data_IF_157639525891
#
_entry.id   IF_157639525891
#
_cell.length_a   1.000
_cell.length_b   1.000
_cell.length_c   1.000
_cell.angle_alpha   90.00
_cell.angle_beta   90.00
_cell.angle_gamma   90.00
#
_symmetry.space_group_name_H-M   'P 1'
#
loop_
_entity.id
_entity.type
_entity.pdbx_description
1 polymer ?
#
# COMPACT_ATOMS: atom_id res chain seq x y z
N UNK A 1 -4.30 15.65 -3.47
CA UNK A 1 -5.39 15.32 -2.42
C UNK A 1 -4.97 15.39 -1.53
N UNK A 2 -5.18 15.34 -0.35
CA UNK A 2 -4.60 14.81 1.24
C UNK A 2 -5.35 13.87 1.70
N UNK A 3 -5.03 12.28 1.93
CA UNK A 3 -5.60 11.53 2.77
C UNK A 3 -5.34 12.00 3.65
N UNK A 4 -6.38 11.02 4.83
CA UNK A 4 -6.32 11.07 6.31
C UNK A 4 -5.93 9.82 6.83
N UNK A 5 -5.92 9.09 5.72
CA UNK A 5 -5.30 7.35 5.85
C UNK A 5 -4.78 7.28 5.08
N UNK A 6 -3.54 6.60 5.02
CA UNK A 6 -3.27 4.98 4.03
C UNK A 6 -2.94 3.85 4.35
N UNK A 7 -3.85 3.26 3.54
CA UNK A 7 -3.87 1.70 3.37
C UNK A 7 -3.05 0.85 2.41
N UNK A 8 -2.06 0.20 3.18
CA UNK A 8 -1.28 -0.49 2.44
C UNK A 8 -1.86 -1.98 2.34
N UNK A 9 -2.10 -2.79 1.55
CA UNK A 9 -2.45 -3.92 0.95
C UNK A 9 -1.50 -4.94 0.33
N UNK A 10 -0.71 -6.12 1.18
CA UNK A 10 0.41 -7.09 0.67
C UNK A 10 -0.14 -8.00 0.16
N UNK A 11 0.05 -8.63 -1.19
CA UNK A 11 -0.74 -9.69 -2.00
C UNK A 11 1.19 -10.55 -2.03
N UNK A 12 0.70 -11.65 -2.16
CA UNK A 12 2.09 -12.76 -2.28
C UNK A 12 2.35 -12.19 -3.94
N UNK A 13 1.76 -12.03 -4.84
CA UNK A 13 2.39 -12.17 -6.08
C UNK A 13 0.88 -11.17 -7.05
N UNK A 14 0.91 -10.83 -7.91
CA UNK A 14 0.23 -9.73 -9.35
C UNK A 14 1.66 -10.09 -10.31
N UNK A 15 0.18 -10.10 -11.10
CA UNK A 15 0.76 -10.20 -13.04
C UNK A 15 0.55 -8.69 -13.45
N UNK A 16 -0.44 -8.17 -12.71
CA UNK A 16 -0.89 -6.66 -12.93
C UNK A 16 -0.30 -5.56 -12.57
N UNK A 17 -0.51 -4.15 -13.24
CA UNK A 17 0.27 -3.18 -13.14
C UNK A 17 0.11 -2.33 -11.52
N UNK A 18 0.97 -2.01 -11.13
CA UNK A 18 0.62 -1.40 -9.75
C UNK A 18 -0.90 -0.48 -9.54
N UNK A 19 -0.56 0.41 -10.42
CA UNK A 19 -2.66 1.59 -10.51
C UNK A 19 -3.84 0.77 -10.53
N UNK A 20 -2.90 -0.88 -11.56
CA UNK A 20 -4.20 -1.06 -12.14
C UNK A 20 -5.17 -2.43 -10.94
N UNK A 21 -3.78 -2.54 -10.06
CA UNK A 21 -4.95 -3.02 -8.49
C UNK A 21 -5.68 -2.50 -7.67
N UNK A 22 -5.02 -1.42 -7.34
CA UNK A 22 -5.80 -0.27 -6.51
C UNK A 22 -7.73 -0.46 -7.00
N UNK A 23 -8.10 -0.09 -8.13
CA UNK A 23 -9.75 -0.27 -7.60
C UNK A 23 -10.36 -1.61 -7.21
N UNK A 24 -9.43 -2.91 -7.44
CA UNK A 24 -9.84 -4.08 -6.29
C UNK A 24 -10.16 -3.80 -5.10
N UNK A 25 -9.37 -2.74 -4.14
CA UNK A 25 -9.45 -2.18 -2.73
C UNK A 25 -10.06 -0.99 -2.34
N UNK A 26 -10.82 -0.07 -3.57
CA UNK A 26 -11.50 0.50 -3.15
C UNK A 26 -12.55 0.35 -2.34
N UNK A 27 -13.07 1.09 -1.24
CA UNK A 27 -13.93 1.26 -0.41
C UNK A 27 -14.36 2.46 0.11
N UNK A 28 -16.20 1.95 0.42
CA UNK A 28 -16.64 3.19 0.81
C UNK A 28 -16.63 3.53 2.63
N UNK A 29 -15.51 4.75 2.62
CA UNK A 29 -15.13 5.15 4.00
C UNK A 29 -15.85 6.14 4.13
N UNK A 30 -15.52 6.75 5.70
CA UNK A 30 -16.36 8.03 5.95
C UNK A 30 -15.03 9.12 5.92
N UNK A 31 -14.25 8.80 5.56
CA UNK A 31 -12.91 9.27 6.01
C UNK A 31 -11.90 9.42 4.11
N UNK A 32 -11.20 10.23 3.85
CA UNK A 32 -10.41 9.93 2.74
C UNK A 32 -9.41 9.14 2.78
N UNK A 33 -9.36 8.16 2.40
CA UNK A 33 -8.27 6.70 2.13
C UNK A 33 -7.85 7.02 1.27
N UNK A 34 -6.41 6.89 0.85
CA UNK A 34 -5.53 6.65 -0.23
C UNK A 34 -5.00 5.06 0.24
N UNK A 35 -5.25 3.85 -0.99
CA UNK A 35 -5.27 2.44 -1.28
C UNK A 35 -3.98 2.33 -1.86
N UNK A 36 -3.19 1.93 -1.49
CA UNK A 36 -1.77 0.97 -2.09
C UNK A 36 -1.94 -1.03 -2.05
N UNK A 37 -2.02 -1.25 -3.37
CA UNK A 37 -1.55 -2.33 -3.13
C UNK A 37 0.03 -3.13 -3.94
N UNK A 38 0.80 -3.53 -2.57
CA UNK A 38 2.07 -4.12 -3.38
C UNK A 38 2.06 -6.01 -2.76
N UNK A 39 2.74 -6.07 -3.86
CA UNK A 39 3.51 -7.37 -3.80
C UNK A 39 4.53 -7.55 -3.05
N UNK A 40 5.07 -8.86 -2.21
CA UNK A 40 6.16 -8.82 -1.56
C UNK A 40 7.28 -8.90 -1.99
N UNK A 41 7.34 -8.74 -3.52
CA UNK A 41 8.54 -8.32 -3.89
C UNK A 41 8.81 -6.80 -4.42
N UNK A 42 7.81 -5.89 -4.60
CA UNK A 42 7.79 -4.67 -4.71
C UNK A 42 8.10 -3.74 -3.24
N UNK A 43 7.56 -4.46 -2.04
CA UNK A 43 8.17 -3.96 -0.76
C UNK A 43 9.35 -4.64 -0.40
N UNK A 44 10.08 -5.77 -0.63
CA UNK A 44 11.32 -5.85 -0.86
C UNK A 44 12.54 -4.90 -1.55
N UNK A 45 11.64 -4.40 -2.41
CA UNK A 45 12.63 -3.80 -3.17
C UNK A 45 12.30 -2.50 -3.11
N UNK A 46 11.55 -2.04 -2.48
CA UNK A 46 10.85 -0.51 -1.87
C UNK A 46 12.28 -0.49 -0.51
N UNK A 47 12.16 -1.31 -0.17
CA UNK A 47 12.82 -1.23 1.45
C UNK A 47 14.32 -1.10 0.99
N UNK A 48 15.03 -1.87 0.07
CA UNK A 48 15.68 -1.84 -0.53
C UNK A 48 16.35 -0.50 -1.16
N UNK A 49 15.68 0.33 -1.90
CA UNK A 49 15.71 1.28 -2.45
C UNK A 49 15.73 2.64 -1.09
N UNK A 50 15.58 2.36 0.04
CA UNK A 50 15.05 2.77 1.10
C UNK A 50 14.07 3.83 1.24
N UNK A 51 12.85 3.52 0.31
CA UNK A 51 11.40 4.01 0.75
C UNK A 51 11.19 4.31 2.00
N UNK A 52 10.85 5.28 2.62
CA UNK A 52 10.89 6.17 3.87
C UNK A 52 9.37 6.02 4.27
N UNK A 53 8.13 5.57 3.38
CA UNK A 53 6.40 5.60 3.36
C UNK A 53 6.70 4.12 3.53
N UNK A 54 7.48 3.16 3.11
CA UNK A 54 7.22 1.74 3.10
C UNK A 54 8.29 1.30 4.42
N UNK A 55 9.08 1.75 4.91
CA UNK A 55 9.83 1.98 6.56
C UNK A 55 9.12 2.41 7.28
N UNK A 56 8.53 3.42 7.40
CA UNK A 56 7.38 3.95 8.45
C UNK A 56 5.69 2.92 8.62
N UNK A 57 5.42 2.76 7.01
CA UNK A 57 4.23 1.73 7.36
C UNK A 57 4.21 0.31 7.98
N UNK A 58 5.51 -0.09 7.48
CA UNK A 58 6.21 -1.66 8.21
C UNK A 58 6.29 -1.73 9.78
N UNK A 59 7.06 -0.43 10.38
CA UNK A 59 7.64 0.06 11.73
C UNK A 59 6.31 0.00 12.79
N UNK A 60 5.36 0.96 11.92
CA UNK A 60 4.02 2.07 13.01
C UNK A 60 2.95 1.75 12.37
N UNK A 61 3.07 1.08 11.52
CA UNK A 61 1.24 0.74 10.59
C UNK A 61 0.57 -0.77 11.93
N UNK A 62 -0.45 -0.51 11.29
CA UNK A 62 -1.58 -1.08 12.36
C UNK A 62 -1.95 -2.44 11.55
N UNK A 63 -1.89 -3.65 12.03
CA UNK A 63 -2.15 -5.06 11.14
C UNK A 63 -3.79 -4.69 10.84
N UNK A 64 -4.33 -5.13 9.92
CA UNK A 64 -5.85 -5.23 9.88
C UNK A 64 -5.77 -6.79 10.03
#
# INVERSE_FOLDING_TARGET
MKSDTDVLFLRESSHERFFDRIPEYQMETPIPVDVSAYTLNEIEEMKRKGNTLIKQALKEGIPL
#
